data_IF_080778279272
#
_entry.id   IF_080778279272
#
_cell.length_a   1.000
_cell.length_b   1.000
_cell.length_c   1.000
_cell.angle_alpha   90.00
_cell.angle_beta   90.00
_cell.angle_gamma   90.00
#
_symmetry.space_group_name_H-M   'P 1'
#
loop_
_entity.id
_entity.type
_entity.pdbx_description
1 polymer ?
#
# COMPACT_ATOMS: atom_id res chain seq x y z
N UNK A 1 -21.63 13.79 6.40
CA UNK A 1 -21.61 13.25 8.38
C UNK A 1 -20.10 12.42 8.27
N UNK A 2 -18.68 12.87 8.31
CA UNK A 2 -18.08 11.76 8.45
C UNK A 2 -17.94 11.10 9.67
N UNK A 3 -18.38 9.82 8.99
CA UNK A 3 -18.54 8.58 10.67
C UNK A 3 -17.25 8.83 11.57
N UNK A 4 -16.99 9.18 12.52
CA UNK A 4 -16.16 9.08 13.59
C UNK A 4 -15.91 7.33 13.74
N UNK A 5 -15.07 6.09 13.38
CA UNK A 5 -15.00 4.81 13.58
C UNK A 5 -13.85 5.06 15.29
N UNK A 6 -14.29 4.40 15.88
CA UNK A 6 -13.42 4.05 17.07
C UNK A 6 -12.61 2.83 17.18
N UNK A 7 -11.42 2.95 17.42
CA UNK A 7 -10.86 1.98 17.82
C UNK A 7 -10.76 0.50 17.56
N UNK A 8 -12.32 0.59 18.56
CA UNK A 8 -12.61 -0.85 18.90
C UNK A 8 -13.53 -1.56 17.85
N UNK A 9 -13.91 -0.87 16.61
CA UNK A 9 -15.13 -0.58 15.54
C UNK A 9 -14.05 -1.03 14.81
N UNK A 10 -12.77 -0.63 14.02
CA UNK A 10 -11.26 -0.50 13.13
C UNK A 10 -10.95 -2.04 13.57
N UNK A 11 -10.62 -2.47 14.72
CA UNK A 11 -10.03 -3.68 15.11
C UNK A 11 -11.17 -4.41 14.89
N UNK A 12 -12.41 -4.90 14.93
CA UNK A 12 -13.19 -5.32 14.74
C UNK A 12 -13.18 -5.64 12.77
N UNK A 13 -13.69 -4.60 12.61
CA UNK A 13 -13.69 -4.63 10.90
C UNK A 13 -12.62 -5.15 10.31
N UNK A 14 -11.74 -4.81 10.46
CA UNK A 14 -10.00 -5.62 10.19
C UNK A 14 -9.61 -6.68 10.89
N UNK A 15 -10.33 -7.68 12.23
CA UNK A 15 -10.11 -8.50 12.37
C UNK A 15 -9.43 -9.66 11.34
N UNK A 16 -8.11 -10.14 11.12
CA UNK A 16 -8.19 -11.64 10.80
C UNK A 16 -7.85 -10.98 9.32
N UNK A 17 -8.00 -9.72 8.78
CA UNK A 17 -7.66 -9.09 7.78
C UNK A 17 -6.31 -8.91 7.24
N UNK A 18 -5.77 -9.79 6.08
CA UNK A 18 -4.58 -8.80 5.04
C UNK A 18 -4.66 -7.29 4.55
N UNK A 19 -3.94 -6.32 4.55
CA UNK A 19 -4.30 -5.39 3.66
C UNK A 19 -3.06 -4.34 3.39
N UNK A 20 -3.01 -5.07 1.84
CA UNK A 20 -1.39 -4.87 1.20
C UNK A 20 -1.91 -3.34 0.86
N UNK A 21 -0.80 -2.24 0.66
CA UNK A 21 -0.40 -1.01 0.24
C UNK A 21 0.57 -0.94 -0.09
N UNK A 22 0.32 -0.86 -1.65
CA UNK A 22 1.23 -0.20 -3.20
C UNK A 22 0.94 1.39 -2.95
N UNK A 23 2.34 2.14 -3.15
CA UNK A 23 2.29 2.82 -3.55
C UNK A 23 3.47 4.24 -3.70
N UNK A 24 3.48 4.81 -3.69
CA UNK A 24 4.47 6.03 -3.15
C UNK A 24 4.06 6.64 -1.42
N UNK A 25 4.89 7.80 -1.36
CA UNK A 25 5.02 8.34 0.06
C UNK A 25 3.21 8.95 0.14
N UNK A 26 2.72 9.19 -0.12
CA UNK A 26 1.09 9.32 0.17
C UNK A 26 0.65 8.42 0.51
N UNK A 27 1.09 6.98 -0.05
CA UNK A 27 0.47 5.59 0.15
C UNK A 27 0.87 5.15 1.58
N UNK A 28 2.12 5.60 2.24
CA UNK A 28 2.96 5.34 2.83
C UNK A 28 2.24 6.23 3.91
N UNK A 29 2.00 7.83 3.87
CA UNK A 29 1.10 8.08 5.02
C UNK A 29 0.14 7.54 5.53
N UNK A 30 -0.99 7.13 4.47
CA UNK A 30 -2.14 6.59 4.79
C UNK A 30 -1.86 4.99 5.39
N UNK A 31 -0.62 4.09 5.18
CA UNK A 31 -0.09 3.08 5.74
C UNK A 31 0.17 3.53 7.52
N UNK A 32 1.13 4.19 7.55
CA UNK A 32 1.09 5.03 9.14
C UNK A 32 -0.28 5.27 10.00
N UNK A 33 -1.06 6.15 8.97
CA UNK A 33 -2.22 6.76 9.83
C UNK A 33 -3.16 5.29 10.22
N UNK A 34 -3.19 4.02 9.06
CA UNK A 34 -3.49 2.86 9.90
C UNK A 34 -2.76 2.29 10.73
N UNK A 35 -1.19 2.36 10.79
CA UNK A 35 -0.67 1.87 11.83
C UNK A 35 -1.36 2.15 13.17
N UNK A 36 -1.17 3.83 13.41
CA UNK A 36 -1.79 4.32 13.84
C UNK A 36 -2.70 4.15 15.02
N UNK A 37 -4.25 3.93 13.65
CA UNK A 37 -5.37 4.46 14.22
C UNK A 37 -5.76 2.62 15.06
N UNK A 38 -5.09 1.94 14.37
CA UNK A 38 -5.66 0.96 15.08
C UNK A 38 -5.00 0.46 16.44
N UNK A 39 -3.79 1.17 16.70
CA UNK A 39 -3.28 0.95 18.15
C UNK A 39 -4.05 2.52 18.89
N UNK A 40 -4.14 3.38 18.83
CA UNK A 40 -4.31 4.26 19.29
C UNK A 40 -5.63 5.07 19.04
N UNK A 41 -6.24 5.12 18.35
CA UNK A 41 -7.82 5.41 18.02
C UNK A 41 -7.87 6.84 18.17
N UNK A 42 -6.62 7.49 17.50
CA UNK A 42 -6.88 8.96 17.47
C UNK A 42 -6.64 9.47 16.77
N UNK A 43 -6.79 10.54 16.14
CA UNK A 43 -5.84 11.42 14.70
C UNK A 43 -4.49 11.50 15.28
N UNK A 44 -3.09 11.13 13.76
CA UNK A 44 -1.38 11.27 14.10
C UNK A 44 -1.20 12.26 14.22
N UNK A 45 -0.34 12.65 14.89
CA UNK A 45 0.12 14.17 14.33
C UNK A 45 1.26 13.71 12.65
N UNK A 46 0.85 14.82 12.09
CA UNK A 46 1.29 15.16 10.54
C UNK A 46 3.26 15.38 11.09
N UNK A 47 3.74 15.43 12.01
CA UNK A 47 5.50 15.23 12.31
C UNK A 47 5.66 13.61 11.56
N UNK A 48 4.30 12.92 12.41
CA UNK A 48 4.67 11.87 12.50
C UNK A 48 4.37 10.76 11.55
N UNK A 49 3.37 10.99 10.35
CA UNK A 49 2.79 10.53 9.02
C UNK A 49 4.31 10.77 8.20
N UNK A 50 4.95 12.74 7.95
CA UNK A 50 5.81 12.94 7.26
C UNK A 50 7.15 12.36 7.76
N UNK A 51 7.55 11.60 8.71
CA UNK A 51 8.73 11.09 9.08
C UNK A 51 9.47 10.16 7.82
N UNK A 52 10.25 9.73 7.57
CA UNK A 52 10.97 9.06 7.20
C UNK A 52 12.10 7.94 7.16
N UNK A 53 12.19 7.16 6.95
CA UNK A 53 13.48 6.18 7.09
C UNK A 53 13.68 5.55 8.30
N UNK A 54 12.83 5.99 9.23
CA UNK A 54 13.07 5.38 10.11
C UNK A 54 12.72 3.82 10.77
N UNK A 55 13.52 3.15 11.34
CA UNK A 55 13.89 1.44 11.58
C UNK A 55 12.82 0.99 12.11
N UNK A 56 11.43 1.19 12.23
CA UNK A 56 10.35 1.01 12.78
C UNK A 56 9.47 2.69 13.03
N UNK A 57 8.26 2.37 12.94
CA UNK A 57 6.95 3.04 13.30
C UNK A 57 5.97 2.18 13.91
N UNK A 58 5.66 2.56 15.34
CA UNK A 58 4.81 1.56 16.17
C UNK A 58 4.79 0.28 16.13
N UNK A 59 6.59 -0.18 15.93
CA UNK A 59 6.44 -1.68 15.77
C UNK A 59 6.56 -2.43 14.57
N UNK A 60 6.15 -1.63 13.42
CA UNK A 60 6.67 -1.98 12.40
C UNK A 60 7.31 -2.32 12.02
N UNK A 61 7.77 -3.81 11.39
CA UNK A 61 9.27 -4.06 10.36
C UNK A 61 9.55 -3.48 9.60
N UNK A 62 10.52 -3.11 9.02
CA UNK A 62 11.35 -2.68 8.01
C UNK A 62 12.26 -3.21 7.20
N UNK A 63 11.38 -4.54 6.65
CA UNK A 63 12.02 -5.63 5.65
C UNK A 63 12.71 -5.67 4.86
N UNK A 64 12.87 -4.51 3.77
CA UNK A 64 13.94 -3.94 2.78
C UNK A 64 13.86 -2.70 2.80
N UNK A 65 14.77 -1.77 2.92
CA UNK A 65 15.21 -0.40 2.44
C UNK A 65 16.36 -0.29 1.29
N UNK A 66 16.25 0.46 0.52
CA UNK A 66 17.02 1.31 -0.13
C UNK A 66 17.75 2.31 0.51
N UNK A 67 18.92 3.06 0.19
CA UNK A 67 18.73 4.56 0.80
C UNK A 67 17.86 5.54 -0.53
N UNK A 68 17.63 6.42 -0.02
CA UNK A 68 16.81 7.43 -0.48
C UNK A 68 17.59 8.65 -1.25
N UNK A 69 17.47 7.69 -3.14
CA UNK A 69 18.18 8.67 -3.66
C UNK A 69 17.23 8.96 -4.65
N UNK A 70 17.92 9.82 -5.72
CA UNK A 70 16.91 10.63 -6.62
C UNK A 70 16.80 9.50 -8.08
N UNK A 71 17.14 8.05 -7.71
CA UNK A 71 17.29 7.40 -8.27
C UNK A 71 15.80 6.45 -8.54
N UNK A 72 15.26 5.62 -9.62
CA UNK A 72 13.83 4.87 -9.62
C UNK A 72 13.67 3.46 -8.44
N UNK A 73 14.80 3.35 -8.17
CA UNK A 73 14.88 2.71 -7.36
C UNK A 73 14.90 2.21 -5.93
N UNK A 74 13.96 2.72 -5.95
CA UNK A 74 13.98 3.39 -3.71
C UNK A 74 12.62 2.14 -3.73
N UNK A 75 13.05 1.30 -2.88
CA UNK A 75 12.94 0.29 -2.18
C UNK A 75 12.30 0.42 -0.76
N UNK A 76 11.07 0.00 -0.52
CA UNK A 76 10.68 0.11 1.19
C UNK A 76 9.44 -0.73 1.00
N UNK A 77 10.08 -2.03 2.28
CA UNK A 77 8.87 -2.81 2.58
C UNK A 77 8.64 -2.85 4.03
N UNK A 78 7.33 -2.36 4.67
CA UNK A 78 6.94 -2.18 5.57
C UNK A 78 6.45 -3.69 6.17
N UNK A 79 5.58 -4.19 7.55
CA UNK A 79 5.09 -5.28 7.85
C UNK A 79 4.84 -4.86 9.06
N UNK A 80 3.34 -4.81 9.26
CA UNK A 80 2.62 -4.24 10.94
C UNK A 80 1.66 -5.27 11.32
N UNK A 81 2.03 -6.41 12.33
CA UNK A 81 1.11 -7.18 12.36
C UNK A 81 0.59 -7.03 13.80
N UNK A 82 -0.92 -6.38 13.69
CA UNK A 82 -1.74 -6.24 15.42
C UNK A 82 -1.37 -7.67 15.80
N UNK A 83 -0.85 -7.38 17.26
CA UNK A 83 -1.15 -8.73 18.49
C UNK A 83 -2.18 -9.17 18.67
N UNK A 84 -3.40 -8.53 18.58
CA UNK A 84 -4.27 -8.96 19.47
C UNK A 84 -5.90 -9.36 18.44
N UNK A 85 -6.05 -8.67 17.03
CA UNK A 85 -6.40 -8.94 15.93
C UNK A 85 -6.44 -10.25 14.78
N UNK A 86 -5.03 -10.27 14.84
CA UNK A 86 -4.11 -11.26 13.45
C UNK A 86 -4.85 -10.14 11.97
N UNK A 87 -4.54 -8.91 12.70
CA UNK A 87 -4.86 -7.64 11.48
C UNK A 87 -3.04 -7.94 10.86
N UNK A 88 -3.15 -7.76 9.54
CA UNK A 88 -1.67 -7.34 8.94
C UNK A 88 -1.91 -6.46 8.44
N UNK A 89 -0.87 -5.71 8.51
CA UNK A 89 -0.62 -4.11 7.11
C UNK A 89 0.31 -4.47 6.69
N UNK A 90 0.73 -4.28 5.27
CA UNK A 90 1.22 -4.23 4.52
C UNK A 90 1.53 -3.40 3.67
N UNK A 91 2.80 -2.75 3.59
CA UNK A 91 3.62 -1.30 2.51
C UNK A 91 4.41 -1.58 1.73
N UNK A 92 4.13 -1.53 0.21
CA UNK A 92 5.67 -1.76 -0.52
C UNK A 92 5.66 -0.26 -1.52
N UNK A 93 6.44 0.45 -1.63
CA UNK A 93 7.14 1.17 -1.78
C UNK A 93 6.88 1.03 -3.50
N UNK A 94 6.08 1.72 -4.33
CA UNK A 94 6.08 1.02 -5.73
C UNK A 94 6.64 2.71 -7.03
N UNK A 95 7.47 2.34 -7.77
CA UNK A 95 7.82 3.35 -8.89
C UNK A 95 6.95 3.25 -9.86
N UNK A 96 6.21 1.98 -10.37
CA UNK A 96 5.48 1.92 -11.20
C UNK A 96 3.94 1.32 -10.69
N UNK A 97 2.79 1.37 -11.27
CA UNK A 97 1.61 0.21 -11.31
C UNK A 97 1.89 -1.27 -11.32
N UNK A 98 2.83 -1.40 -12.43
CA UNK A 98 2.86 -2.42 -13.20
C UNK A 98 4.42 -2.28 -13.51
N UNK A 99 5.10 -2.80 -12.32
CA UNK A 99 6.35 -3.36 -12.87
C UNK A 99 6.83 -5.17 -12.40
N UNK A 100 7.76 -5.29 -12.81
CA UNK A 100 8.09 -7.14 -12.83
C UNK A 100 7.94 -7.17 -11.58
N UNK A 101 8.46 -6.99 -10.48
CA UNK A 101 8.14 -7.37 -9.00
C UNK A 101 6.52 -7.13 -8.55
N UNK A 102 5.39 -6.36 -9.24
CA UNK A 102 3.89 -6.94 -8.91
C UNK A 102 3.66 -7.81 -9.94
N UNK A 103 4.27 -7.75 -11.14
CA UNK A 103 3.71 -9.14 -11.99
C UNK A 103 4.01 -10.62 -11.14
N UNK A 104 5.31 -10.50 -10.30
CA UNK A 104 5.57 -11.51 -9.69
C UNK A 104 4.90 -11.57 -8.84
N UNK A 105 4.45 -10.84 -7.82
CA UNK A 105 3.94 -10.73 -6.74
C UNK A 105 2.45 -11.34 -6.84
N UNK A 106 1.80 -10.85 -8.38
CA UNK A 106 0.31 -11.11 -8.20
C UNK A 106 0.57 -12.62 -8.83
N UNK A 107 1.57 -13.00 -9.42
CA UNK A 107 1.60 -14.47 -9.95
C UNK A 107 1.49 -15.52 -8.76
N UNK A 108 2.62 -14.99 -7.54
CA UNK A 108 2.43 -15.86 -6.14
C UNK A 108 1.22 -15.69 -5.89
N UNK A 109 0.17 -14.67 -5.65
CA UNK A 109 -1.01 -14.65 -5.31
C UNK A 109 -2.03 -15.76 -6.35
N UNK A 110 -1.68 -15.81 -7.24
CA UNK A 110 -2.38 -17.21 -7.90
C UNK A 110 -2.32 -18.51 -7.97
N UNK A 111 -0.79 -18.52 -7.49
CA UNK A 111 0.10 -19.96 -7.00
C UNK A 111 -0.70 -20.54 -5.61
N UNK A 112 -0.59 -19.61 -4.49
CA UNK A 112 -1.01 -19.26 -2.94
C UNK A 112 -2.48 -18.48 -2.78
N UNK A 113 -3.62 -19.23 -3.26
CA UNK A 113 -4.54 -17.84 -2.91
C UNK A 113 -4.74 -18.04 -1.54
N UNK A 114 -4.44 -18.46 -0.45
CA UNK A 114 -4.10 -18.57 0.79
C UNK A 114 -3.45 -17.38 1.26
N UNK A 115 -2.02 -16.79 0.58
CA UNK A 115 -1.71 -15.89 0.59
C UNK A 115 -1.96 -14.49 0.92
N UNK A 116 -3.12 -14.12 -0.24
CA UNK A 116 -3.67 -12.85 -1.08
C UNK A 116 -4.49 -12.38 0.62
N UNK A 117 -3.45 -11.19 -0.02
CA UNK A 117 -4.68 -10.00 0.89
C UNK A 117 -6.29 -9.83 0.79
N UNK A 118 -6.88 -9.27 1.70
CA UNK A 118 -8.00 -9.45 1.56
C UNK A 118 -8.05 -8.32 1.13
N UNK A 119 -7.26 -6.87 1.57
CA UNK A 119 -7.48 -5.86 0.88
C UNK A 119 -6.24 -5.44 -0.03
N UNK A 120 -6.21 -4.63 -1.23
CA UNK A 120 -5.23 -4.13 -2.03
C UNK A 120 -5.39 -2.85 -1.86
N UNK A 121 -5.20 -1.69 -1.51
CA UNK A 121 -4.87 0.15 -1.74
C UNK A 121 -3.97 0.10 -2.56
N UNK A 122 -4.30 0.52 -3.85
CA UNK A 122 -2.94 0.76 -4.68
C UNK A 122 -2.93 2.41 -5.76
N UNK A 123 -1.73 2.85 -5.37
CA UNK A 123 -1.63 4.13 -6.55
C UNK A 123 -0.39 4.41 -6.58
N UNK A 124 0.08 4.87 -7.70
CA UNK A 124 1.39 4.78 -8.09
C UNK A 124 1.47 6.25 -9.18
N UNK A 125 0.52 7.16 -9.57
CA UNK A 125 0.12 7.93 -10.52
C UNK A 125 0.93 8.90 -10.12
N UNK A 126 1.69 9.38 -9.38
CA UNK A 126 2.67 10.60 -9.62
C UNK A 126 3.97 10.17 -10.04
N UNK A 127 4.16 8.68 -9.78
CA UNK A 127 5.05 8.56 -10.42
C UNK A 127 5.51 7.96 -11.47
N UNK A 128 4.52 7.45 -11.87
CA UNK A 128 4.09 6.40 -13.34
C UNK A 128 3.87 8.11 -14.43
N UNK A 129 3.54 9.26 -13.76
CA UNK A 129 3.77 9.58 -14.72
C UNK A 129 4.77 10.86 -14.86
N UNK A 130 5.15 11.14 -13.87
CA UNK A 130 6.02 12.08 -13.99
C UNK A 130 7.87 11.72 -13.99
N UNK A 131 8.15 10.21 -14.07
CA UNK A 131 9.68 9.91 -14.11
C UNK A 131 9.78 8.96 -15.19
N UNK A 132 8.75 8.64 -15.58
CA UNK A 132 9.10 7.68 -17.02
C UNK A 132 9.14 8.04 -18.21
N UNK A 133 9.46 9.42 -18.60
CA UNK A 133 9.51 9.56 -20.06
C UNK A 133 8.18 10.41 -20.79
N UNK A 134 8.55 11.38 -21.44
CA UNK A 134 7.70 11.74 -22.24
C UNK A 134 6.24 11.25 -22.45
N UNK A 135 6.00 10.10 -23.15
CA UNK A 135 4.63 8.95 -22.55
C UNK A 135 4.40 8.53 -21.64
N UNK A 136 4.38 9.20 -20.22
CA UNK A 136 4.45 8.61 -19.25
C UNK A 136 2.78 8.36 -18.73
N UNK A 137 2.00 8.55 -19.72
CA UNK A 137 0.55 8.79 -19.70
C UNK A 137 0.10 7.61 -20.36
N UNK A 138 0.43 7.44 -21.26
CA UNK A 138 0.52 5.86 -22.63
C UNK A 138 0.83 4.61 -21.41
N UNK A 139 2.17 5.14 -21.49
CA UNK A 139 3.01 3.98 -20.62
C UNK A 139 1.69 3.27 -19.47
N UNK A 140 1.30 4.10 -18.51
CA UNK A 140 0.47 4.14 -17.15
C UNK A 140 -0.74 3.61 -17.77
N UNK A 141 -1.54 4.60 -18.71
CA UNK A 141 -2.97 3.74 -19.20
C UNK A 141 -3.01 2.37 -19.63
N UNK A 142 -1.65 2.10 -20.13
CA UNK A 142 -1.71 0.66 -20.66
C UNK A 142 -1.39 -0.47 -19.42
N UNK A 143 -0.45 0.07 -18.83
CA UNK A 143 -0.13 -0.36 -17.61
C UNK A 143 -1.20 -0.87 -16.00
N UNK A 144 -1.96 0.47 -16.28
CA UNK A 144 -3.43 -0.05 -15.43
C UNK A 144 -4.36 -1.39 -15.97
N UNK A 145 -4.72 -0.65 -17.54
CA UNK A 145 -5.10 -2.36 -17.96
C UNK A 145 -4.65 -3.20 -17.88
N UNK A 146 -3.61 -3.61 -17.81
CA UNK A 146 -2.84 -4.96 -17.87
C UNK A 146 -3.27 -5.15 -16.11
N UNK A 147 -2.64 -4.74 -15.26
CA UNK A 147 -2.83 -4.47 -14.29
C UNK A 147 -4.26 -5.13 -13.84
N UNK A 148 -5.19 -4.44 -14.19
CA UNK A 148 -6.66 -4.62 -13.79
C UNK A 148 -7.29 -6.41 -14.13
N UNK A 149 -6.40 -6.34 -15.09
CA UNK A 149 -6.57 -8.00 -15.59
C UNK A 149 -6.02 -8.85 -15.35
N UNK A 150 -5.05 -8.80 -14.53
CA UNK A 150 -4.04 -9.36 -13.88
C UNK A 150 -4.71 -9.67 -12.46
N UNK A 151 -5.22 -8.44 -12.04
CA UNK A 151 -5.58 -8.94 -10.52
C UNK A 151 -6.91 -9.77 -10.22
N UNK A 152 -8.11 -9.13 -11.67
CA UNK A 152 -9.16 -10.16 -11.92
C UNK A 152 -8.77 -11.88 -12.26
N UNK A 153 -7.35 -12.21 -12.75
CA UNK A 153 -7.60 -13.45 -12.91
C UNK A 153 -6.55 -14.19 -11.73
N UNK A 154 -5.83 -13.34 -11.36
CA UNK A 154 -5.03 -13.93 -10.15
C UNK A 154 -5.55 -13.96 -8.62
N UNK A 155 -6.18 -13.19 -8.21
CA UNK A 155 -6.81 -12.80 -7.00
C UNK A 155 -8.09 -13.41 -6.76
N UNK A 156 -8.14 -14.26 -5.24
CA UNK A 156 -9.27 -14.57 -4.50
C UNK A 156 -10.87 -13.58 -5.06
N UNK A 157 -11.83 -14.14 -5.42
CA UNK A 157 -13.12 -13.49 -5.33
C UNK A 157 -13.51 -12.83 -4.31
N UNK A 158 -12.72 -12.73 -3.19
CA UNK A 158 -13.05 -12.57 -1.75
C UNK A 158 -12.56 -10.99 -1.39
N UNK A 159 -11.15 -10.81 -2.67
CA UNK A 159 -9.84 -9.60 -2.17
C UNK A 159 -11.17 -8.72 -3.03
N UNK A 160 -10.92 -7.81 -2.13
CA UNK A 160 -11.53 -6.12 -2.23
C UNK A 160 -10.20 -5.36 -2.51
N UNK A 161 -10.36 -4.59 -3.82
CA UNK A 161 -9.31 -3.82 -4.59
C UNK A 161 -9.71 -2.09 -4.90
N UNK A 162 -8.44 -2.01 -4.15
CA UNK A 162 -9.38 -0.17 -3.63
C UNK A 162 -7.82 0.96 -4.52
N UNK A 163 -8.23 1.20 -5.90
CA UNK A 163 -7.61 2.33 -6.43
C UNK A 163 -7.73 3.52 -6.07
N UNK A 164 -6.51 4.34 -5.35
CA UNK A 164 -6.59 5.81 -5.50
C UNK A 164 -6.32 6.46 -6.05
N UNK A 165 -7.17 7.53 -6.55
CA UNK A 165 -6.27 8.11 -6.97
C UNK A 165 -5.30 9.52 -6.52
N UNK A 166 -4.64 10.58 -7.27
CA UNK A 166 -3.64 11.20 -6.73
C UNK A 166 -3.93 12.27 -5.99
N UNK A 167 -4.13 12.96 -5.09
CA UNK A 167 -4.45 14.27 -4.48
C UNK A 167 -4.26 15.39 -5.30
N UNK A 168 -4.94 16.41 -6.03
CA UNK A 168 -4.45 16.86 -6.69
C UNK A 168 -3.90 17.79 -6.16
N UNK A 169 -2.51 18.68 -6.87
CA UNK A 169 -1.76 19.32 -6.45
C UNK A 169 -2.21 21.03 -6.41
N UNK A 170 -2.96 21.13 -5.16
CA UNK A 170 -3.61 22.68 -4.90
C UNK A 170 -2.22 23.53 -4.65
#
# INVERSE_FOLDING_TARGET
MADIFSKREMENMLKGKHILILGDSNMRALYKDLVWLINQGSLVNAEAIRAKGERSYLGDKLLGSHVMTRARHYVEHREYDHPSSQTRLEFKFITQVLSDETRDMLELFRKNRNRAPSVILINSTLWDLSRWGPNGDKKFRNNLRELFSRLRSNLPCDTVVIAHCTPACT
#
